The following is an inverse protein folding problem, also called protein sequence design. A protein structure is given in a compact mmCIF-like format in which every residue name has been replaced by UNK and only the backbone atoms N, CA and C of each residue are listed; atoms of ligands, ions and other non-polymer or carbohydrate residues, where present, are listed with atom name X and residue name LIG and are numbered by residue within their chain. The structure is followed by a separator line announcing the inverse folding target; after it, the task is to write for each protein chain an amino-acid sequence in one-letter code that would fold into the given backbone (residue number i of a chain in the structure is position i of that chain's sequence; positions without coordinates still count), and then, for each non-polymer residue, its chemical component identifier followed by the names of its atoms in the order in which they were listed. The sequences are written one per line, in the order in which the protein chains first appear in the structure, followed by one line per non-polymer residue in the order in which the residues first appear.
data_IF_686919687961
#
_entry.id   IF_686919687961
#
_cell.length_a   1.000
_cell.length_b   1.000
_cell.length_c   1.000
_cell.angle_alpha   90.00
_cell.angle_beta   90.00
_cell.angle_gamma   90.00
#
_symmetry.space_group_name_H-M   'P 1'
#
loop_
_entity.id
_entity.type
_entity.pdbx_description
1 polymer ?
#
# COMPACT_ATOMS: atom_id res chain seq x y z
N UNK A 1 35.10 -9.09 -18.80
CA UNK A 1 33.70 -8.73 -19.03
C UNK A 1 32.76 -8.68 -18.02
N UNK A 2 32.45 -7.90 -17.13
CA UNK A 2 31.43 -7.95 -16.20
C UNK A 2 30.16 -8.84 -16.63
N UNK A 3 29.46 -9.52 -16.02
CA UNK A 3 28.40 -10.15 -16.14
C UNK A 3 27.12 -9.22 -16.70
N UNK A 4 26.61 -8.99 -18.10
CA UNK A 4 25.35 -8.60 -18.07
C UNK A 4 23.83 -8.73 -17.08
N UNK A 5 24.02 -7.79 -15.96
CA UNK A 5 22.70 -8.01 -15.56
C UNK A 5 21.29 -8.47 -16.03
N UNK A 6 21.04 -9.41 -16.64
CA UNK A 6 20.17 -10.28 -17.05
C UNK A 6 18.69 -9.48 -16.40
N UNK A 7 18.01 -8.49 -17.22
CA UNK A 7 16.91 -7.82 -16.48
C UNK A 7 16.02 -8.90 -16.50
N UNK A 8 15.53 -9.38 -15.40
CA UNK A 8 14.61 -10.38 -14.92
C UNK A 8 13.11 -9.54 -15.65
N UNK A 9 12.53 -10.00 -16.41
CA UNK A 9 10.85 -9.43 -16.64
C UNK A 9 10.37 -8.99 -15.10
N UNK A 10 9.69 -7.84 -14.93
CA UNK A 10 8.67 -8.05 -13.74
C UNK A 10 7.55 -8.85 -14.27
N UNK A 11 7.34 -9.37 -12.74
CA UNK A 11 6.16 -10.57 -12.69
C UNK A 11 5.44 -10.00 -12.89
N UNK A 12 4.52 -10.11 -14.29
CA UNK A 12 3.42 -9.69 -14.58
C UNK A 12 2.51 -9.57 -13.62
N UNK A 13 1.16 -8.58 -13.41
CA UNK A 13 0.52 -8.51 -12.53
C UNK A 13 -0.58 -10.07 -12.82
N UNK A 14 -1.08 -10.47 -11.92
CA UNK A 14 -2.15 -11.44 -11.66
C UNK A 14 -3.01 -10.68 -12.80
N UNK A 15 -3.66 -11.63 -13.86
CA UNK A 15 -4.72 -11.40 -14.84
C UNK A 15 -5.95 -11.01 -13.70
N UNK A 16 -6.37 -9.44 -14.10
CA UNK A 16 -7.69 -8.83 -13.06
C UNK A 16 -8.76 -9.39 -13.71
N UNK A 17 -8.84 -10.62 -14.53
CA UNK A 17 -10.46 -11.83 -14.90
C UNK A 17 -10.22 -13.00 -14.26
N UNK A 18 -9.33 -13.11 -13.75
CA UNK A 18 -8.93 -14.71 -13.07
C UNK A 18 -8.42 -14.39 -11.88
N UNK A 19 -7.50 -13.64 -11.42
CA UNK A 19 -7.28 -13.83 -10.35
C UNK A 19 -7.94 -13.75 -9.06
N UNK A 20 -7.71 -14.80 -8.04
CA UNK A 20 -7.91 -14.77 -6.66
C UNK A 20 -7.49 -13.20 -5.71
N UNK A 21 -7.56 -13.20 -4.95
CA UNK A 21 -7.34 -12.97 -3.41
C UNK A 21 -6.03 -13.29 -3.23
N UNK A 22 -5.93 -14.05 -3.09
CA UNK A 22 -4.94 -14.94 -2.93
C UNK A 22 -3.89 -15.41 -4.04
N UNK A 23 -3.99 -15.30 -4.77
CA UNK A 23 -3.05 -15.09 -6.15
C UNK A 23 -2.44 -14.06 -5.32
N UNK A 24 -3.16 -12.74 -5.55
CA UNK A 24 -2.64 -11.32 -5.09
C UNK A 24 -1.40 -11.61 -4.13
N UNK A 25 -2.44 -11.75 -3.08
CA UNK A 25 -1.69 -12.48 -1.56
C UNK A 25 -0.23 -12.91 -1.06
N UNK A 26 -0.29 -13.92 -2.50
CA UNK A 26 0.63 -14.87 -1.96
C UNK A 26 2.11 -14.53 -3.51
N UNK A 27 1.28 -13.55 -4.13
CA UNK A 27 2.39 -12.94 -5.15
C UNK A 27 3.98 -12.34 -4.82
N UNK A 28 4.89 -13.23 -5.41
CA UNK A 28 6.41 -12.69 -5.25
C UNK A 28 6.73 -11.65 -5.25
N UNK A 29 6.11 -10.50 -5.76
CA UNK A 29 6.42 -9.24 -6.07
C UNK A 29 5.81 -8.75 -4.71
N UNK A 30 4.62 -7.99 -4.15
CA UNK A 30 3.76 -8.26 -3.05
C UNK A 30 4.84 -8.53 -1.57
N UNK A 31 5.10 -10.09 -1.62
CA UNK A 31 5.41 -10.53 -0.42
C UNK A 31 7.05 -9.90 -0.55
N UNK A 32 7.52 -9.68 -1.50
CA UNK A 32 8.79 -8.96 -1.79
C UNK A 32 8.83 -7.27 -1.40
N UNK A 33 7.91 -6.93 -1.54
CA UNK A 33 7.75 -5.45 -0.75
C UNK A 33 7.39 -5.63 0.70
N UNK A 34 6.18 -6.75 1.00
CA UNK A 34 6.43 -6.51 2.54
C UNK A 34 7.32 -7.13 3.27
N UNK A 35 8.53 -8.32 2.83
CA UNK A 35 9.51 -8.90 3.35
C UNK A 35 10.70 -7.62 3.22
N UNK A 36 10.81 -6.66 2.63
CA UNK A 36 11.92 -5.95 2.67
C UNK A 36 11.76 -4.83 3.61
N UNK A 37 10.38 -4.60 3.76
CA UNK A 37 9.72 -3.69 4.57
C UNK A 37 9.89 -4.43 6.39
N UNK A 38 9.52 -5.46 6.18
CA UNK A 38 9.88 -5.99 8.29
C UNK A 38 11.36 -6.20 7.99
N UNK A 39 11.98 -6.34 7.17
CA UNK A 39 13.86 -6.96 7.30
C UNK A 39 14.28 -5.31 7.18
N UNK A 40 13.42 -4.12 7.57
CA UNK A 40 14.35 -3.04 7.49
C UNK A 40 14.31 -2.64 9.00
N UNK A 41 16.18 -3.00 8.91
CA UNK A 41 16.43 -2.47 10.72
C UNK A 41 15.40 -0.96 11.17
N UNK A 42 14.53 -0.63 10.66
CA UNK A 42 14.20 1.11 10.95
C UNK A 42 12.98 0.88 9.91
N UNK A 43 11.90 0.46 10.09
CA UNK A 43 10.67 0.68 9.34
C UNK A 43 10.29 1.88 9.64
N UNK A 44 10.30 2.79 10.45
CA UNK A 44 9.51 3.91 10.74
C UNK A 44 10.32 4.65 10.34
N UNK A 45 11.74 4.98 9.89
CA UNK A 45 12.44 5.60 8.93
C UNK A 45 11.99 5.79 7.27
N UNK A 46 11.48 4.39 7.07
CA UNK A 46 11.45 4.10 5.46
C UNK A 46 10.09 4.65 5.62
N UNK A 47 9.23 4.66 6.40
CA UNK A 47 7.68 5.45 6.13
C UNK A 47 8.05 6.79 6.28
N UNK A 48 8.94 7.41 7.38
CA UNK A 48 8.83 9.29 7.01
C UNK A 48 9.70 9.18 6.13
N UNK A 49 10.77 8.42 5.23
CA UNK A 49 11.48 8.69 3.82
C UNK A 49 10.18 8.89 2.97
N UNK A 50 9.14 8.06 2.76
CA UNK A 50 8.16 8.06 1.57
C UNK A 50 7.42 9.09 1.80
N UNK A 51 7.02 9.32 2.91
CA UNK A 51 6.39 10.71 3.76
C UNK A 51 6.46 11.81 3.29
N UNK A 52 8.04 12.39 3.96
CA UNK A 52 8.47 13.27 3.21
C UNK A 52 9.14 13.35 1.54
N UNK A 53 9.56 12.77 0.65
CA UNK A 53 9.39 12.87 -0.36
C UNK A 53 7.74 12.68 -1.44
N UNK A 54 6.94 12.27 -0.68
CA UNK A 54 5.60 12.20 -1.29
C UNK A 54 4.91 13.48 -1.74
N UNK A 55 5.56 14.84 -1.23
CA UNK A 55 5.37 16.20 -1.47
C UNK A 55 5.66 16.54 -3.05
N UNK A 56 7.18 16.28 -3.02
CA UNK A 56 8.27 16.72 -3.81
C UNK A 56 8.17 15.72 -5.55
N UNK A 57 7.25 14.67 -5.44
CA UNK A 57 7.50 13.60 -6.34
C UNK A 57 6.56 13.71 -7.89
N UNK A 58 7.25 13.36 -9.16
CA UNK A 58 6.66 13.55 -10.04
C UNK A 58 4.90 12.17 -9.61
N UNK A 59 4.10 12.56 -10.22
CA UNK A 59 2.90 11.59 -10.25
C UNK A 59 3.42 10.24 -10.35
N UNK A 60 4.04 9.78 -11.31
CA UNK A 60 4.38 8.34 -11.47
C UNK A 60 5.22 7.73 -10.54
N UNK A 61 6.26 8.74 -9.59
CA UNK A 61 6.90 8.05 -8.32
C UNK A 61 6.12 7.72 -7.38
N UNK A 62 5.15 8.89 -7.22
CA UNK A 62 3.77 8.74 -6.20
C UNK A 62 3.36 7.21 -6.27
N UNK A 63 2.58 6.83 -7.77
CA UNK A 63 2.36 5.70 -7.96
C UNK A 63 3.02 4.55 -7.82
N UNK A 64 4.67 4.91 -7.83
CA UNK A 64 5.22 3.74 -7.62
C UNK A 64 5.68 3.28 -5.97
N UNK A 65 5.65 4.26 -5.24
CA UNK A 65 5.77 4.36 -3.70
C UNK A 65 4.06 3.61 -3.14
N UNK A 66 2.48 4.11 -4.34
CA UNK A 66 1.36 3.62 -3.62
C UNK A 66 1.50 2.26 -3.31
N UNK A 67 2.36 1.51 -4.70
CA UNK A 67 1.98 -0.13 -4.97
C UNK A 67 3.06 -0.46 -3.60
N UNK A 68 4.02 -0.29 -2.97
CA UNK A 68 4.77 -0.59 -2.47
C UNK A 68 4.24 -0.43 -1.01
N UNK A 69 3.48 0.62 -0.54
CA UNK A 69 3.31 0.81 0.66
C UNK A 69 1.60 -0.23 0.76
N UNK A 70 0.61 0.27 -0.49
CA UNK A 70 -0.15 -0.66 -0.50
C UNK A 70 0.02 -2.09 -0.73
N UNK A 71 0.94 -2.73 -0.71
CA UNK A 71 1.67 -4.25 -0.56
C UNK A 71 1.64 -4.02 1.22
N UNK A 72 2.26 -3.39 1.64
CA UNK A 72 2.52 -3.03 3.29
C UNK A 72 1.10 -2.98 4.22
N UNK A 73 0.42 -2.01 3.58
CA UNK A 73 -1.16 -2.04 4.11
C UNK A 73 -2.24 -3.49 3.97
N UNK A 74 -2.28 -4.00 2.26
CA UNK A 74 -2.95 -5.38 2.15
C UNK A 74 -2.48 -6.55 3.03
N UNK A 75 -1.11 -7.27 3.60
CA UNK A 75 -0.86 -7.92 3.73
C UNK A 75 -0.22 -7.87 5.51
N UNK A 76 0.37 -6.72 5.92
CA UNK A 76 0.37 -6.62 7.47
C UNK A 76 -0.84 -7.28 8.35
N UNK A 77 -0.51 -7.41 9.50
CA UNK A 77 -1.96 -7.66 10.46
C UNK A 77 -2.43 -5.82 10.48
N UNK A 78 -3.45 -6.13 11.04
CA UNK A 78 -4.21 -5.21 10.86
C UNK A 78 -3.83 -3.84 11.70
N UNK A 79 -3.41 -4.54 13.26
CA UNK A 79 -2.79 -3.86 13.99
C UNK A 79 -1.44 -3.24 13.26
N UNK A 80 -0.86 -3.60 12.83
CA UNK A 80 0.45 -3.53 12.58
C UNK A 80 0.53 -2.47 11.37
N UNK A 81 -0.85 -2.19 10.40
CA UNK A 81 -0.83 -1.66 9.28
C UNK A 81 -1.01 -0.11 9.81
N UNK A 82 -1.73 0.00 10.61
CA UNK A 82 -2.53 0.89 11.68
C UNK A 82 -1.46 2.02 12.75
N UNK A 83 -0.66 0.91 13.53
CA UNK A 83 0.32 0.96 14.29
C UNK A 83 1.27 2.21 13.37
N UNK A 84 1.49 3.54 14.35
CA UNK A 84 3.30 4.41 13.73
C UNK A 84 4.36 3.26 14.85
N UNK A 85 5.27 2.79 14.08
CA UNK A 85 6.50 2.25 14.31
C UNK A 85 7.11 2.28 15.73
N UNK A 86 6.49 3.56 15.71
CA UNK A 86 7.09 4.44 17.50
C UNK A 86 6.42 4.41 18.43
N UNK A 87 6.22 3.08 19.50
CA UNK A 87 5.37 3.21 20.72
C UNK A 87 5.21 4.05 21.72
N UNK A 88 6.05 5.56 21.32
CA UNK A 88 6.42 6.49 22.41
C UNK A 88 5.57 8.01 21.03
N UNK A 89 5.94 8.95 22.00
CA UNK A 89 4.68 10.39 22.02
C UNK A 89 5.60 11.21 20.48
N UNK A 90 6.16 10.07 19.83
CA UNK A 90 6.97 10.74 18.40
C UNK A 90 5.86 11.00 17.59
N UNK A 91 4.62 11.61 17.29
CA UNK A 91 3.27 11.58 16.37
C UNK A 91 4.06 12.15 15.43
N UNK A 92 5.41 11.95 15.07
CA UNK A 92 6.35 12.18 13.76
C UNK A 92 6.48 11.21 12.82
N UNK A 93 5.86 10.16 12.78
CA UNK A 93 6.04 8.48 12.28
C UNK A 93 4.58 8.40 11.62
N UNK A 94 3.84 8.82 10.13
CA UNK A 94 3.11 7.88 10.00
C UNK A 94 2.69 6.58 9.53
N UNK A 95 1.72 5.68 10.26
CA UNK A 95 1.30 4.32 9.81
C UNK A 95 1.33 4.25 8.25
N UNK A 96 1.67 2.88 7.75
CA UNK A 96 1.63 2.69 6.43
C UNK A 96 -0.03 2.77 5.96
N UNK A 97 -0.98 2.79 6.96
CA UNK A 97 -2.35 2.97 6.48
C UNK A 97 -2.31 4.83 6.18
N UNK A 98 -1.96 5.58 7.07
CA UNK A 98 -1.92 7.19 6.66
C UNK A 98 -1.09 7.80 5.69
N UNK A 99 0.09 6.96 5.53
CA UNK A 99 0.93 7.60 4.28
C UNK A 99 0.51 6.85 3.13
N UNK A 100 -0.52 5.41 2.61
CA UNK A 100 -1.48 5.33 1.28
C UNK A 100 -2.07 6.53 1.59
N UNK A 101 -2.95 6.78 2.41
CA UNK A 101 -4.11 7.91 2.52
C UNK A 101 -3.49 8.84 1.73
N UNK A 102 -2.89 9.33 2.51
CA UNK A 102 -1.64 10.23 1.40
C UNK A 102 -1.63 10.55 0.49
N UNK A 103 -0.62 9.48 0.09
CA UNK A 103 -0.23 9.25 -1.16
C UNK A 103 -1.02 9.07 -2.42
N UNK A 104 -1.93 8.82 -2.03
CA UNK A 104 -3.83 8.48 -3.13
C UNK A 104 -4.16 10.06 -3.14
N UNK A 105 -4.12 10.67 -1.80
CA UNK A 105 -4.64 12.37 -2.45
C UNK A 105 -3.57 13.08 -2.85
N UNK A 106 -2.25 13.13 -3.13
CA UNK A 106 -1.40 14.30 -4.05
C UNK A 106 -1.33 13.49 -5.01
N UNK A 107 -1.60 12.08 -5.74
CA UNK A 107 -1.11 11.36 -6.99
C UNK A 107 -2.14 12.47 -8.15
N UNK A 108 -3.78 13.23 -7.63
CA UNK A 108 -4.42 13.67 -8.27
C UNK A 108 -5.10 12.84 -9.49
N UNK A 109 -5.42 12.91 -10.33
CA UNK A 109 -5.85 12.13 -11.70
C UNK A 109 -4.88 11.49 -12.83
N UNK A 110 -3.80 11.12 -11.97
CA UNK A 110 -2.72 10.31 -12.82
C UNK A 110 -3.50 8.76 -12.68
N UNK A 111 -3.12 8.11 -14.59
CA UNK A 111 -3.81 6.83 -14.50
C UNK A 111 -2.85 5.75 -13.71
N UNK A 112 -3.92 5.28 -13.06
CA UNK A 112 -3.56 3.98 -12.34
C UNK A 112 -3.21 2.80 -13.06
N UNK A 113 -1.51 1.84 -12.91
CA UNK A 113 -1.53 1.09 -13.15
C UNK A 113 -1.72 -0.29 -13.22
N UNK A 114 -1.91 -1.20 -13.86
CA UNK A 114 -2.72 -2.64 -13.41
C UNK A 114 -2.51 -3.32 -11.93
N UNK A 115 -1.18 -2.85 -11.91
CA UNK A 115 -0.17 -3.20 -10.26
C UNK A 115 -0.86 -2.27 -9.55
N UNK A 116 -1.24 -1.17 -9.00
CA UNK A 116 -1.73 -0.33 -8.36
C UNK A 116 -3.24 -0.32 -8.36
N UNK A 117 -3.81 -1.11 -9.52
CA UNK A 117 -5.27 -1.48 -9.27
C UNK A 117 -5.92 -2.51 -8.42
N UNK A 118 -4.67 -3.78 -8.34
CA UNK A 118 -4.82 -4.63 -8.01
C UNK A 118 -4.75 -4.74 -6.47
N UNK A 119 -3.69 -4.17 -6.56
CA UNK A 119 -3.36 -3.46 -4.31
C UNK A 119 -4.72 -3.01 -4.30
N UNK A 120 -4.91 -1.92 -4.54
CA UNK A 120 -5.87 -1.24 -4.24
C UNK A 120 -7.42 -2.01 -4.16
N UNK A 121 -7.30 -2.76 -5.31
CA UNK A 121 -8.51 -4.30 -4.84
C UNK A 121 -8.26 -5.21 -3.29
N UNK A 122 -7.09 -4.77 -3.31
CA UNK A 122 -7.01 -5.93 -1.83
C UNK A 122 -6.75 -4.90 -0.78
N UNK A 123 -6.61 -3.42 -0.92
CA UNK A 123 -6.58 -2.93 0.29
C UNK A 123 -8.12 -2.52 0.26
N UNK A 124 -9.26 -2.25 -0.59
CA UNK A 124 -10.53 -2.35 -0.13
C UNK A 124 -11.53 -3.28 0.49
N UNK A 125 -11.09 -4.58 -0.32
CA UNK A 125 -11.48 -6.00 0.00
C UNK A 125 -11.04 -5.86 1.79
N UNK A 126 -10.07 -5.61 2.21
CA UNK A 126 -9.30 -5.46 3.44
C UNK A 126 -10.66 -4.82 4.23
N UNK A 127 -10.96 -3.13 3.69
CA UNK A 127 -11.48 -2.02 4.30
C UNK A 127 -12.58 -2.63 4.32
N UNK A 128 -13.48 -3.40 4.30
CA UNK A 128 -14.92 -4.36 3.86
C UNK A 128 -14.66 -4.76 5.49
N UNK A 129 -13.34 -5.77 5.82
CA UNK A 129 -13.23 -6.42 7.18
C UNK A 129 -13.26 -5.62 8.34
N UNK A 130 -12.07 -4.24 7.99
CA UNK A 130 -11.85 -3.78 9.09
C UNK A 130 -13.07 -2.85 9.69
N UNK A 131 -14.59 -2.87 8.85
CA UNK A 131 -15.46 -2.23 9.46
C UNK A 131 -16.03 -3.10 10.52
N UNK A 132 -15.67 -4.00 10.84
CA UNK A 132 -16.24 -5.13 11.87
C UNK A 132 -15.41 -5.32 12.83
N UNK A 133 -14.07 -4.93 12.73
CA UNK A 133 -13.28 -5.54 13.43
C UNK A 133 -12.55 -4.52 14.38
N UNK A 134 -12.37 -3.13 13.90
CA UNK A 134 -11.30 -2.12 14.23
C UNK A 134 -12.21 -0.98 14.75
N UNK A 135 -11.88 -0.73 16.15
CA UNK A 135 -13.51 0.43 16.84
C UNK A 135 -12.24 1.72 17.34
N UNK A 136 -12.64 2.61 18.02
CA UNK A 136 -12.52 3.71 18.22
C UNK A 136 -11.05 4.62 17.60
N UNK A 137 -10.02 5.06 18.84
CA UNK A 137 -9.09 6.04 17.70
C UNK A 137 -8.34 5.20 16.74
N UNK A 138 -7.94 3.94 16.71
CA UNK A 138 -7.52 3.35 15.70
C UNK A 138 -8.53 2.88 14.42
N UNK A 139 -9.68 3.48 14.54
CA UNK A 139 -10.61 3.26 13.43
C UNK A 139 -10.17 4.33 11.91
N UNK A 140 -9.50 5.11 12.89
CA UNK A 140 -9.95 6.97 11.89
C UNK A 140 -8.39 6.94 10.64
N UNK A 141 -7.66 6.17 10.95
CA UNK A 141 -6.71 6.14 10.15
C UNK A 141 -7.54 5.52 8.91
N UNK A 142 -8.25 3.98 9.41
CA UNK A 142 -8.54 3.23 8.14
C UNK A 142 -9.94 4.23 7.64
N UNK A 143 -10.60 4.64 8.42
CA UNK A 143 -11.45 5.64 7.68
C UNK A 143 -11.05 6.48 6.75
N UNK A 144 -10.04 7.23 6.94
CA UNK A 144 -9.19 8.63 6.33
C UNK A 144 -8.82 8.07 4.93
N UNK A 145 -7.85 6.85 4.84
CA UNK A 145 -7.96 5.88 3.87
C UNK A 145 -9.28 5.46 2.87
N UNK A 146 -10.31 4.91 3.27
CA UNK A 146 -11.27 4.44 2.65
C UNK A 146 -11.96 5.81 1.85
N UNK A 147 -11.67 7.08 2.63
CA UNK A 147 -12.35 8.17 1.60
C UNK A 147 -11.40 8.43 0.79
N UNK A 148 -10.30 8.44 0.67
CA UNK A 148 -9.15 8.26 0.38
C UNK A 148 -8.84 7.51 -1.28
N UNK A 149 -9.35 6.52 -1.35
CA UNK A 149 -9.70 5.15 -2.20
C UNK A 149 -10.58 5.93 -3.47
N UNK A 150 -9.84 5.72 -4.67
CA UNK A 150 -10.41 6.08 -5.80
C UNK A 150 -12.12 5.25 -6.30
N UNK A 151 -12.65 6.07 -6.83
CA UNK A 151 -14.29 5.37 -6.60
C UNK A 151 -14.06 4.28 -8.13
N UNK A 152 -13.53 3.87 -8.89
CA UNK A 152 -13.29 3.03 -9.75
C UNK A 152 -13.21 1.87 -8.74
N UNK A 153 -12.50 1.38 -8.07
CA UNK A 153 -12.02 0.58 -7.30
C UNK A 153 -13.16 -0.32 -6.41
N UNK A 154 -13.63 0.75 -5.98
CA UNK A 154 -15.39 0.17 -5.13
C UNK A 154 -16.34 0.09 -6.16
N UNK A 155 -16.26 0.56 -6.91
CA UNK A 155 -17.61 -0.01 -8.27
C UNK A 155 -17.23 -1.46 -8.98
N UNK A 156 -16.01 -1.90 -8.69
CA UNK A 156 -15.48 -3.17 -9.13
C UNK A 156 -15.78 -4.15 -8.55
N UNK A 157 -15.70 -4.19 -7.13
CA UNK A 157 -16.39 -4.49 -5.64
C UNK A 157 -17.92 -4.92 -5.57
N UNK A 158 -18.38 -4.02 -6.11
CA UNK A 158 -19.77 -3.68 -5.90
C UNK A 158 -20.99 -5.01 -6.84
N UNK A 159 -19.61 -5.91 -7.80
CA UNK A 159 -20.03 -6.88 -8.34
C UNK A 159 -20.68 -8.47 -7.51
#
# INVERSE_FOLDING_TARGET
MPPEKRWRPAVAPPSNGEATVDDWKTHPRLRKHLQRFLDSPDPGRVLSRYSAQAQNLSPEKLLRIAVHVGAWVALLPLEQAAASPSGEEDVSQPSPVQLLARILRLRGRAKISDWLQGVLHLVALRLQDVRREVQGQAARPWMDLRRSMPKAIWRELRI
#
